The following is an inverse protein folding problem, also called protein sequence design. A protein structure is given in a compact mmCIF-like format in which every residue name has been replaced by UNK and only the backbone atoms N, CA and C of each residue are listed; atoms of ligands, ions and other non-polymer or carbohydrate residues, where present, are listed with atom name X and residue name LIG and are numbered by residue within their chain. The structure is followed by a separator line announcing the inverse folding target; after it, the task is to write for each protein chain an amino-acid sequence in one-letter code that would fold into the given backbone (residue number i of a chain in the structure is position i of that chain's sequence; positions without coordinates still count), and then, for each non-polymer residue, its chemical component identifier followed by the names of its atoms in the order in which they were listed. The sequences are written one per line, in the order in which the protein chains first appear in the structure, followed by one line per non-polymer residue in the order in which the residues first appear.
data_IF_460926416207
#
_entry.id   IF_460926416207
#
_cell.length_a   1.000
_cell.length_b   1.000
_cell.length_c   1.000
_cell.angle_alpha   90.00
_cell.angle_beta   90.00
_cell.angle_gamma   90.00
#
_symmetry.space_group_name_H-M   'P 1'
#
loop_
_entity.id
_entity.type
_entity.pdbx_description
1 polymer ?
#
# COMPACT_ATOMS: atom_id res chain seq x y z
N UNK A 1 6.63 -69.98 -24.78
CA UNK A 1 5.31 -69.20 -23.56
C UNK A 1 5.63 -68.48 -23.36
N UNK A 2 6.27 -67.36 -23.76
CA UNK A 2 5.15 -66.06 -23.73
C UNK A 2 4.38 -65.67 -22.68
N UNK A 3 4.46 -64.66 -22.25
CA UNK A 3 4.02 -63.77 -21.55
C UNK A 3 3.87 -62.96 -20.20
N UNK A 4 5.24 -61.93 -20.66
CA UNK A 4 4.49 -60.13 -20.81
C UNK A 4 3.52 -59.87 -19.51
N UNK A 5 4.60 -58.47 -18.93
CA UNK A 5 3.98 -57.86 -18.07
C UNK A 5 2.79 -56.74 -18.94
N UNK A 6 1.53 -55.91 -18.36
CA UNK A 6 2.40 -54.68 -18.73
C UNK A 6 1.89 -53.67 -16.48
N UNK A 7 3.48 -53.43 -16.31
CA UNK A 7 3.44 -51.88 -15.69
C UNK A 7 2.24 -51.01 -16.32
N UNK A 8 1.43 -50.48 -15.08
CA UNK A 8 0.46 -49.24 -15.96
C UNK A 8 0.93 -48.11 -15.40
N UNK A 9 2.16 -47.65 -16.22
CA UNK A 9 2.44 -46.35 -15.84
C UNK A 9 1.66 -44.94 -16.35
N UNK A 10 1.23 -44.74 -15.49
CA UNK A 10 0.43 -43.01 -15.64
C UNK A 10 1.07 -42.20 -15.98
N UNK A 11 1.55 -42.03 -17.17
CA UNK A 11 2.18 -40.79 -17.54
C UNK A 11 1.22 -39.80 -17.86
N UNK A 12 0.80 -38.53 -16.51
CA UNK A 12 0.53 -37.32 -16.85
C UNK A 12 1.53 -36.60 -17.71
N UNK A 13 1.37 -36.50 -19.16
CA UNK A 13 1.65 -35.16 -19.96
C UNK A 13 1.00 -33.94 -19.71
N UNK A 14 1.54 -33.64 -18.60
CA UNK A 14 1.90 -31.88 -18.84
C UNK A 14 2.32 -31.48 -19.57
N UNK A 15 1.49 -31.07 -20.71
CA UNK A 15 1.92 -30.69 -21.88
C UNK A 15 1.75 -28.57 -21.45
N UNK A 16 2.68 -28.31 -20.65
CA UNK A 16 2.88 -26.88 -20.51
C UNK A 16 2.68 -26.22 -21.59
N UNK A 17 1.36 -25.71 -21.76
CA UNK A 17 1.33 -24.09 -22.54
C UNK A 17 2.29 -23.41 -21.85
N UNK A 18 3.84 -22.99 -23.03
CA UNK A 18 4.53 -21.79 -22.68
C UNK A 18 4.28 -20.46 -23.18
N UNK A 19 3.70 -19.95 -22.65
CA UNK A 19 3.36 -18.56 -23.19
C UNK A 19 4.67 -17.72 -23.38
N UNK A 20 4.93 -17.54 -25.11
CA UNK A 20 5.15 -16.94 -25.32
C UNK A 20 5.15 -15.56 -25.28
N UNK A 21 4.73 -14.90 -24.31
CA UNK A 21 4.34 -13.59 -24.90
C UNK A 21 5.11 -12.44 -24.98
N UNK A 22 5.69 -11.69 -25.67
CA UNK A 22 6.65 -10.46 -24.97
C UNK A 22 6.25 -9.65 -24.04
N UNK A 23 6.59 -9.51 -22.87
CA UNK A 23 6.11 -8.60 -21.89
C UNK A 23 5.91 -7.06 -22.91
N UNK A 24 4.93 -6.84 -22.40
CA UNK A 24 4.44 -5.34 -23.11
C UNK A 24 5.91 -4.66 -21.96
N UNK A 25 6.78 -3.92 -22.48
CA UNK A 25 7.22 -3.13 -21.73
C UNK A 25 6.38 -1.85 -21.56
N UNK A 26 5.70 -1.34 -20.58
CA UNK A 26 4.76 -0.47 -20.17
C UNK A 26 5.66 0.89 -19.99
N UNK A 27 5.72 1.76 -21.17
CA UNK A 27 6.07 3.13 -21.78
C UNK A 27 6.61 3.53 -20.05
N UNK A 28 7.42 3.73 -19.48
CA UNK A 28 8.38 4.75 -18.49
C UNK A 28 8.13 5.78 -18.94
N UNK A 29 6.20 6.40 -18.85
CA UNK A 29 6.53 8.55 -18.90
C UNK A 29 6.84 8.74 -17.65
N UNK A 30 8.32 8.84 -17.43
CA UNK A 30 8.97 10.25 -16.29
C UNK A 30 8.12 11.64 -17.17
N UNK A 31 7.21 12.23 -16.20
CA UNK A 31 7.22 13.48 -15.62
C UNK A 31 6.70 14.57 -16.42
N UNK A 32 6.00 14.09 -18.00
CA UNK A 32 5.74 15.59 -18.73
C UNK A 32 4.23 15.06 -19.21
N UNK A 33 4.24 13.93 -19.58
CA UNK A 33 2.77 13.68 -20.38
C UNK A 33 2.13 12.14 -19.72
N UNK A 34 1.34 12.82 -18.65
CA UNK A 34 0.40 11.54 -18.23
C UNK A 34 -0.24 11.00 -18.60
N UNK A 35 -1.05 11.40 -19.75
CA UNK A 35 -2.04 11.14 -20.73
C UNK A 35 -3.13 11.28 -20.36
N UNK A 36 -3.39 11.44 -19.03
CA UNK A 36 -4.41 11.91 -18.04
C UNK A 36 -5.58 12.60 -18.68
N UNK A 37 -7.00 12.19 -18.93
CA UNK A 37 -7.76 13.58 -19.74
C UNK A 37 -7.94 14.25 -17.99
N UNK A 38 -8.84 15.67 -18.07
CA UNK A 38 -8.74 16.73 -17.24
C UNK A 38 -9.32 16.63 -16.00
N UNK A 39 -10.20 15.30 -16.06
CA UNK A 39 -11.18 14.57 -15.01
C UNK A 39 -10.29 14.44 -14.03
N UNK A 40 -9.44 12.90 -14.89
CA UNK A 40 -8.56 11.84 -14.31
C UNK A 40 -7.16 12.64 -13.00
N UNK A 41 -6.98 14.19 -13.91
CA UNK A 41 -5.75 15.31 -13.59
C UNK A 41 -6.58 15.56 -12.34
N UNK A 42 -8.09 15.74 -12.06
CA UNK A 42 -8.37 16.20 -10.94
C UNK A 42 -8.66 15.51 -10.11
N UNK A 43 -9.10 14.09 -10.11
CA UNK A 43 -8.62 12.86 -9.67
C UNK A 43 -7.36 12.54 -8.85
N UNK A 44 -6.39 12.65 -9.34
CA UNK A 44 -4.72 12.59 -9.27
C UNK A 44 -4.83 13.78 -8.51
N UNK A 45 -5.03 14.77 -8.66
CA UNK A 45 -4.58 15.97 -7.39
C UNK A 45 -5.11 15.98 -5.79
N UNK A 46 -6.55 15.64 -6.40
CA UNK A 46 -7.79 14.86 -5.05
C UNK A 46 -7.13 13.75 -4.44
N UNK A 47 -6.33 12.49 -4.80
CA UNK A 47 -6.00 11.24 -4.07
C UNK A 47 -4.21 12.03 -3.55
N UNK A 48 -3.61 13.43 -4.63
CA UNK A 48 -2.08 13.24 -3.57
C UNK A 48 -1.92 14.54 -2.66
N UNK A 49 -3.27 14.96 -2.95
CA UNK A 49 -3.39 15.82 -1.71
C UNK A 49 -4.18 15.30 -0.55
N UNK A 50 -4.70 14.57 -0.65
CA UNK A 50 -5.39 13.54 0.37
C UNK A 50 -3.93 12.72 1.63
N UNK A 51 -3.31 12.58 0.24
CA UNK A 51 -1.85 12.12 1.03
C UNK A 51 -0.86 12.72 2.20
N UNK A 52 -0.48 13.78 0.84
CA UNK A 52 -0.08 14.93 1.19
C UNK A 52 -0.57 15.77 2.98
N UNK A 53 -1.89 15.91 3.17
CA UNK A 53 -2.73 16.33 4.17
C UNK A 53 -2.76 15.52 5.30
N UNK A 54 -2.31 14.23 4.58
CA UNK A 54 -2.54 13.19 6.30
C UNK A 54 -1.25 12.25 6.11
N UNK A 55 -1.56 11.24 6.92
CA UNK A 55 -0.19 10.38 7.29
C UNK A 55 0.86 9.91 6.11
N UNK A 56 0.46 9.91 4.99
CA UNK A 56 1.07 9.58 3.70
C UNK A 56 2.36 10.62 3.02
N UNK A 57 1.89 12.15 4.01
CA UNK A 57 2.84 13.06 3.69
C UNK A 57 4.43 12.14 3.70
N UNK A 58 4.38 11.25 4.69
CA UNK A 58 5.74 10.67 5.20
C UNK A 58 6.24 9.60 4.48
N UNK A 59 5.18 9.16 3.83
CA UNK A 59 6.17 8.27 2.43
C UNK A 59 6.51 9.28 1.00
N UNK A 60 5.59 10.13 0.96
CA UNK A 60 5.39 10.61 -0.58
C UNK A 60 6.70 11.85 -0.13
N UNK A 61 7.16 12.63 0.90
CA UNK A 61 7.97 13.37 0.70
C UNK A 61 9.38 13.34 1.80
N UNK A 62 9.26 12.14 2.42
CA UNK A 62 10.53 11.25 3.12
C UNK A 62 10.35 9.97 2.63
N UNK A 63 11.28 9.59 3.73
CA UNK A 63 11.48 7.73 3.48
C UNK A 63 11.34 7.29 5.14
N UNK A 64 10.68 8.01 5.78
CA UNK A 64 9.87 7.60 7.26
C UNK A 64 8.75 6.59 7.24
N UNK A 65 8.43 6.60 6.43
CA UNK A 65 7.60 4.86 6.16
C UNK A 65 7.74 4.40 5.08
N UNK A 66 7.65 3.30 5.01
CA UNK A 66 7.90 2.95 4.07
C UNK A 66 6.67 2.62 3.15
N UNK A 67 5.65 2.43 3.13
CA UNK A 67 4.15 2.76 2.87
C UNK A 67 3.11 3.57 3.77
N UNK A 68 2.50 4.23 3.09
CA UNK A 68 0.94 4.80 3.66
C UNK A 68 -0.50 4.48 3.26
N UNK A 69 -1.70 4.99 3.72
CA UNK A 69 -2.95 4.61 3.03
C UNK A 69 -3.24 5.80 2.78
N UNK A 70 -4.16 5.97 1.52
CA UNK A 70 -4.27 7.01 0.95
C UNK A 70 -6.26 7.17 1.46
N UNK A 71 -6.71 6.12 0.85
CA UNK A 71 -8.27 5.76 1.06
C UNK A 71 -8.66 4.35 0.63
N UNK A 72 -9.72 4.22 0.76
CA UNK A 72 -10.92 2.74 0.41
C UNK A 72 -11.75 2.79 0.18
N UNK A 73 -11.55 2.12 -1.53
CA UNK A 73 -13.41 2.26 -2.18
C UNK A 73 -13.87 1.25 -1.17
N UNK A 74 -15.38 1.25 -1.07
CA UNK A 74 -16.23 -0.11 -1.19
C UNK A 74 -17.07 -0.19 -2.29
N UNK A 75 -16.77 -0.95 -3.08
CA UNK A 75 -17.88 -1.07 -4.02
C UNK A 75 -18.68 -2.19 -3.62
N UNK A 76 -19.90 -2.46 -4.59
CA UNK A 76 -20.75 -3.51 -4.06
C UNK A 76 -20.30 -4.46 -5.30
N UNK A 77 -19.42 -5.19 -5.39
CA UNK A 77 -18.40 -6.22 -6.64
C UNK A 77 -18.22 -7.17 -5.66
N UNK A 78 -18.24 -7.97 -3.97
CA UNK A 78 -18.13 -9.09 -3.74
C UNK A 78 -18.91 -9.79 -4.01
N UNK A 79 -18.19 -11.26 -4.01
CA UNK A 79 -18.93 -12.39 -4.10
C UNK A 79 -19.83 -12.58 -3.10
N UNK A 80 -21.18 -12.52 -3.40
CA UNK A 80 -21.86 -13.14 -2.54
C UNK A 80 -21.49 -14.67 -1.86
N UNK A 81 -21.69 -14.65 -0.24
CA UNK A 81 -21.43 -15.78 0.41
C UNK A 81 -22.25 -17.33 -0.01
N UNK A 82 -23.54 -16.98 -0.56
CA UNK A 82 -24.35 -17.56 -0.72
C UNK A 82 -23.99 -18.51 -2.41
N UNK A 83 -22.80 -18.10 -2.85
CA UNK A 83 -22.05 -18.59 -4.30
C UNK A 83 -21.36 -19.34 -3.96
N UNK A 84 -21.00 -20.63 -4.38
CA UNK A 84 -20.25 -21.93 -4.26
C UNK A 84 -18.46 -21.16 -4.88
N UNK A 85 -17.86 -21.98 -4.06
CA UNK A 85 -16.29 -21.76 -4.38
C UNK A 85 -16.07 -22.27 -5.52
N UNK A 86 -15.43 -21.55 -6.59
CA UNK A 86 -15.31 -21.69 -8.19
C UNK A 86 -16.15 -21.34 -9.06
N UNK A 87 -17.19 -20.48 -8.52
CA UNK A 87 -18.52 -20.11 -9.26
C UNK A 87 -17.77 -19.48 -10.77
N UNK A 88 -18.21 -19.31 -11.85
CA UNK A 88 -17.47 -18.83 -13.15
C UNK A 88 -17.89 -17.31 -13.16
N UNK A 89 -19.44 -17.31 -12.93
CA UNK A 89 -19.80 -15.90 -13.52
C UNK A 89 -20.52 -15.52 -12.25
N UNK A 90 -19.76 -14.22 -11.55
CA UNK A 90 -19.81 -13.83 -9.96
C UNK A 90 -20.80 -12.22 -10.37
N UNK A 91 -20.50 -11.72 -11.23
CA UNK A 91 -20.73 -10.33 -11.19
C UNK A 91 -21.89 -10.13 -12.76
N UNK A 92 -23.13 -9.72 -11.77
CA UNK A 92 -23.76 -8.94 -12.96
C UNK A 92 -23.29 -7.79 -14.18
N UNK A 93 -22.51 -8.05 -15.32
CA UNK A 93 -21.63 -6.86 -16.22
C UNK A 93 -22.61 -6.10 -16.16
N UNK A 94 -23.68 -5.53 -16.18
CA UNK A 94 -24.87 -4.86 -16.76
C UNK A 94 -25.38 -3.62 -16.02
N UNK A 95 -25.59 -4.77 -14.14
CA UNK A 95 -25.86 -3.84 -12.92
C UNK A 95 -24.64 -3.25 -12.13
N UNK A 96 -23.54 -3.80 -12.87
CA UNK A 96 -21.87 -3.35 -11.87
C UNK A 96 -21.21 -2.67 -13.00
N UNK A 97 -21.72 -1.83 -13.97
CA UNK A 97 -21.00 -1.48 -15.08
C UNK A 97 -20.40 0.01 -14.40
N UNK A 98 -21.03 0.70 -13.97
CA UNK A 98 -20.80 1.71 -13.42
C UNK A 98 -19.61 1.75 -12.01
N UNK A 99 -19.57 0.75 -11.35
CA UNK A 99 -18.77 0.33 -10.32
C UNK A 99 -17.36 -0.48 -10.94
N UNK A 100 -17.51 -0.78 -12.39
CA UNK A 100 -16.08 -1.22 -12.99
C UNK A 100 -15.46 -0.05 -13.80
N UNK A 101 -16.26 0.84 -14.58
CA UNK A 101 -15.85 2.18 -14.70
C UNK A 101 -15.29 2.86 -13.97
N UNK A 102 -15.85 2.98 -13.08
CA UNK A 102 -15.05 3.92 -11.43
C UNK A 102 -13.77 3.20 -11.19
N UNK A 103 -13.95 1.76 -11.04
CA UNK A 103 -12.68 1.10 -10.63
C UNK A 103 -11.52 1.49 -11.79
N UNK A 104 -11.66 1.10 -12.68
CA UNK A 104 -10.86 1.39 -14.44
C UNK A 104 -10.50 3.04 -14.42
N UNK A 105 -10.91 3.85 -13.54
CA UNK A 105 -10.92 5.10 -13.79
C UNK A 105 -10.16 5.41 -13.03
N UNK A 106 -10.49 5.08 -11.23
CA UNK A 106 -8.92 4.76 -10.26
C UNK A 106 -7.73 4.60 -11.01
N UNK A 107 -8.04 2.94 -11.19
CA UNK A 107 -6.45 2.49 -11.75
C UNK A 107 -5.92 3.15 -12.35
N UNK A 108 -6.56 3.46 -13.52
CA UNK A 108 -5.67 4.21 -14.80
C UNK A 108 -4.53 5.43 -13.75
N UNK A 109 -5.75 6.34 -12.78
CA UNK A 109 -5.11 7.42 -12.11
C UNK A 109 -3.60 7.03 -11.55
N UNK A 110 -4.02 5.41 -10.38
CA UNK A 110 -3.33 5.07 -9.42
C UNK A 110 -1.82 4.71 -10.27
N UNK A 111 -2.18 3.86 -11.47
CA UNK A 111 -1.36 3.47 -12.39
C UNK A 111 0.31 4.98 -12.95
N UNK A 112 -0.64 5.72 -13.22
CA UNK A 112 -0.10 7.10 -13.98
C UNK A 112 0.50 7.95 -12.44
N UNK A 113 0.08 7.49 -11.36
CA UNK A 113 0.83 8.11 -10.06
C UNK A 113 2.28 7.50 -9.60
N UNK A 114 3.32 7.10 -10.62
CA UNK A 114 4.43 6.90 -10.77
C UNK A 114 5.88 8.25 -10.71
N UNK A 115 6.49 8.09 -9.46
CA UNK A 115 7.67 9.31 -9.19
C UNK A 115 8.65 8.54 -9.19
N UNK A 116 9.26 7.26 -9.67
CA UNK A 116 10.25 6.90 -9.86
C UNK A 116 10.65 5.67 -8.21
N UNK A 117 11.14 6.55 -7.59
CA UNK A 117 11.07 6.02 -5.93
C UNK A 117 9.87 6.16 -5.42
N UNK A 118 8.76 6.77 -5.60
CA UNK A 118 7.56 6.41 -4.79
C UNK A 118 6.89 6.41 -5.89
N UNK A 119 5.28 5.70 -5.42
CA UNK A 119 4.86 5.04 -6.18
C UNK A 119 2.82 4.46 -5.41
N UNK A 120 2.10 4.02 -6.61
CA UNK A 120 0.57 3.69 -5.77
C UNK A 120 0.49 2.62 -6.43
N UNK A 121 -0.58 2.22 -5.69
CA UNK A 121 -1.46 0.94 -6.21
C UNK A 121 -2.79 0.89 -5.56
N UNK A 122 -3.22 0.07 -5.89
CA UNK A 122 -4.65 -0.65 -5.60
C UNK A 122 -4.83 -1.72 -5.31
N UNK A 123 -5.14 -2.40 -3.91
CA UNK A 123 -4.98 -3.64 -3.57
C UNK A 123 -6.65 -3.81 -3.17
N UNK A 124 -6.98 -4.97 -3.46
CA UNK A 124 -8.51 -5.85 -2.41
C UNK A 124 -8.14 -6.36 -1.45
N UNK A 125 -8.94 -5.55 -0.32
CA UNK A 125 -8.68 -6.44 1.02
C UNK A 125 -9.20 -7.80 0.83
N UNK A 126 -8.63 -8.64 1.69
CA UNK A 126 -9.25 -10.15 1.86
C UNK A 126 -10.56 -10.34 2.09
N UNK A 127 -10.48 -9.43 3.16
CA UNK A 127 -11.89 -8.90 4.15
C UNK A 127 -13.02 -8.26 2.80
N UNK A 128 -14.20 -8.83 3.15
CA UNK A 128 -15.25 -8.11 2.53
C UNK A 128 -16.94 -7.83 3.34
N UNK A 129 -17.45 -6.51 3.26
CA UNK A 129 -18.64 -6.57 4.07
C UNK A 129 -19.49 -7.06 3.54
N UNK A 130 -20.47 -8.38 3.53
CA UNK A 130 -21.98 -8.64 3.00
C UNK A 130 -21.51 -8.76 1.16
N UNK A 131 -21.88 -7.46 0.27
CA UNK A 131 -21.36 -7.22 -1.27
C UNK A 131 -20.66 -6.50 -1.39
N UNK A 132 -19.75 -5.30 -0.08
CA UNK A 132 -19.14 -4.76 -0.74
C UNK A 132 -17.40 -5.07 -0.88
N UNK A 133 -16.55 -4.69 -2.04
CA UNK A 133 -15.41 -5.25 -1.99
C UNK A 133 -14.55 -3.92 -1.56
N UNK A 134 -13.60 -4.38 -0.56
CA UNK A 134 -12.83 -2.80 -0.14
C UNK A 134 -11.73 -3.16 -0.57
N UNK A 135 -11.18 -2.04 -1.54
CA UNK A 135 -9.80 -2.01 -2.15
C UNK A 135 -9.44 -1.02 -1.58
N UNK A 136 -8.28 -0.76 -1.03
CA UNK A 136 -7.18 0.41 -0.88
C UNK A 136 -6.48 0.75 -2.01
N UNK A 137 -5.86 2.16 -1.69
CA UNK A 137 -5.17 2.70 -2.80
C UNK A 137 -4.12 3.17 -1.41
N UNK A 138 -2.75 2.76 -1.52
CA UNK A 138 -1.65 2.91 -0.84
C UNK A 138 -0.79 3.63 -1.96
N UNK A 139 0.16 4.35 -0.91
CA UNK A 139 1.51 4.85 -1.17
C UNK A 139 2.67 4.43 -0.98
N UNK A 140 3.51 3.70 -2.00
CA UNK A 140 4.84 3.11 -0.79
C UNK A 140 6.38 3.95 -2.23
N UNK A 141 6.83 3.66 -0.77
CA UNK A 141 8.43 4.17 -1.64
C UNK A 141 9.61 2.94 -1.67
N UNK A 142 9.76 2.40 -3.32
CA UNK A 142 10.73 1.59 -3.17
C UNK A 142 11.91 0.97 -2.58
N UNK A 143 12.69 2.00 -1.77
CA UNK A 143 13.91 2.49 -1.60
C UNK A 143 13.74 1.92 0.11
N UNK A 144 12.60 2.66 0.51
CA UNK A 144 12.28 2.29 1.82
C UNK A 144 11.74 1.00 2.31
N UNK A 145 10.90 0.54 1.11
CA UNK A 145 10.58 -1.44 1.17
C UNK A 145 11.53 -2.18 1.41
N UNK A 146 12.52 -2.00 0.26
CA UNK A 146 13.92 -2.46 0.42
C UNK A 146 14.96 -2.19 1.36
N UNK A 147 14.60 -1.55 2.26
CA UNK A 147 15.25 -1.14 3.49
C UNK A 147 14.92 -2.04 4.61
N UNK A 148 13.35 -1.72 4.60
CA UNK A 148 12.70 -2.54 5.08
C UNK A 148 12.53 -3.98 5.31
N UNK A 149 12.70 -4.80 4.05
CA UNK A 149 12.60 -5.87 4.14
C UNK A 149 13.76 -6.69 4.45
N UNK A 150 15.10 -5.73 4.40
CA UNK A 150 16.69 -5.82 4.53
C UNK A 150 17.05 -6.26 6.59
N UNK A 151 16.22 -4.75 7.06
CA UNK A 151 16.00 -5.04 8.39
C UNK A 151 15.51 -6.52 8.93
N UNK A 152 14.07 -6.37 8.39
CA UNK A 152 13.18 -7.60 8.74
C UNK A 152 13.22 -8.43 8.09
N UNK A 153 15.05 -9.18 7.47
CA UNK A 153 14.64 -10.28 6.67
C UNK A 153 14.63 -11.74 7.64
N UNK A 154 14.52 -11.60 8.78
CA UNK A 154 14.20 -12.87 9.28
C UNK A 154 12.42 -13.56 9.25
N UNK A 155 11.89 -12.28 9.07
CA UNK A 155 10.48 -12.16 9.24
C UNK A 155 9.67 -12.36 7.96
N UNK A 156 10.60 -11.34 6.90
CA UNK A 156 9.95 -11.56 5.47
C UNK A 156 10.65 -12.81 4.74
N UNK A 157 11.79 -13.17 4.86
CA UNK A 157 12.37 -14.17 4.17
C UNK A 157 11.60 -15.63 4.15
N UNK A 158 10.11 -15.78 5.06
CA UNK A 158 9.67 -17.13 5.15
C UNK A 158 8.79 -16.81 4.02
N UNK A 159 8.26 -15.59 3.05
CA UNK A 159 7.82 -15.69 2.56
C UNK A 159 8.14 -15.47 0.54
N UNK A 160 9.69 -15.98 1.06
CA UNK A 160 10.75 -15.63 0.20
C UNK A 160 10.92 -14.11 -0.47
N UNK A 161 10.59 -12.90 0.16
CA UNK A 161 11.25 -11.76 0.07
C UNK A 161 12.48 -11.42 0.20
N UNK A 162 12.97 -10.73 -0.89
CA UNK A 162 14.31 -10.32 -0.89
C UNK A 162 14.02 -8.89 -1.17
N UNK A 163 14.99 -7.71 -0.79
CA UNK A 163 15.23 -6.62 -1.64
C UNK A 163 15.13 -6.69 -3.12
N UNK A 164 14.14 -5.81 -3.87
CA UNK A 164 13.39 -5.41 -4.70
C UNK A 164 12.52 -6.28 -5.26
N UNK A 165 12.05 -7.35 -4.31
CA UNK A 165 10.21 -7.63 -4.46
C UNK A 165 9.49 -6.33 -5.07
N UNK A 166 8.62 -6.79 -5.69
CA UNK A 166 7.25 -5.98 -5.95
C UNK A 166 6.42 -6.09 -4.58
N UNK A 167 6.09 -4.69 -4.64
CA UNK A 167 5.51 -3.99 -3.45
C UNK A 167 3.98 -4.79 -3.95
N UNK A 168 3.35 -4.58 -4.85
CA UNK A 168 2.30 -5.33 -5.19
C UNK A 168 2.19 -6.88 -4.32
N UNK A 169 3.36 -7.28 -4.78
CA UNK A 169 3.28 -8.89 -4.46
C UNK A 169 3.29 -8.92 -2.68
N UNK A 170 4.50 -8.21 -2.33
CA UNK A 170 4.28 -7.71 -1.05
C UNK A 170 3.07 -7.53 0.11
N UNK A 171 2.19 -6.73 -0.14
CA UNK A 171 1.15 -6.28 0.47
C UNK A 171 0.40 -7.06 0.69
N UNK A 172 -0.06 -7.93 -0.81
CA UNK A 172 -0.98 -9.06 -0.95
C UNK A 172 -0.73 -10.20 -0.37
N UNK A 173 0.54 -10.06 -0.26
CA UNK A 173 0.72 -11.40 0.63
C UNK A 173 0.52 -11.08 1.83
N UNK A 174 0.81 -10.40 2.57
CA UNK A 174 0.67 -9.93 3.70
C UNK A 174 -1.03 -9.50 4.05
N UNK A 175 -1.84 -8.95 3.29
CA UNK A 175 -3.11 -8.93 3.70
C UNK A 175 -3.86 -10.49 3.68
N UNK A 176 -3.32 -11.06 2.82
CA UNK A 176 -4.27 -13.07 2.76
C UNK A 176 -3.23 -13.56 4.09
N UNK A 177 -2.89 -13.13 4.67
CA UNK A 177 -2.06 -13.57 5.58
C UNK A 177 -2.81 -14.21 6.81
N UNK A 178 -2.47 -14.56 8.07
CA UNK A 178 -3.39 -15.02 9.05
C UNK A 178 -3.05 -13.57 10.19
N UNK A 179 -4.09 -13.40 10.97
CA UNK A 179 -3.99 -12.20 11.78
C UNK A 179 -3.00 -11.62 12.73
N UNK A 180 -2.07 -12.80 13.00
CA UNK A 180 -1.05 -11.94 13.58
C UNK A 180 0.77 -11.62 12.61
N UNK A 181 0.56 -12.69 11.91
CA UNK A 181 1.89 -12.59 10.87
C UNK A 181 1.24 -11.35 10.13
N UNK A 182 0.06 -10.85 9.86
CA UNK A 182 -0.59 -9.64 9.02
C UNK A 182 -0.50 -8.49 9.36
N UNK A 183 -1.13 -8.26 10.62
CA UNK A 183 -0.51 -7.26 12.39
C UNK A 183 1.03 -6.60 12.08
N UNK A 184 1.55 -7.80 11.65
CA UNK A 184 3.31 -8.02 11.80
C UNK A 184 4.34 -7.19 10.58
N UNK A 185 3.49 -8.00 9.71
CA UNK A 185 4.13 -7.46 8.18
C UNK A 185 3.39 -5.98 7.73
N UNK A 186 2.04 -5.43 8.20
CA UNK A 186 1.58 -4.04 8.01
C UNK A 186 2.20 -3.42 9.18
N UNK A 187 2.79 -3.50 10.30
CA UNK A 187 3.39 -2.82 11.11
C UNK A 187 4.52 -2.25 10.75
N UNK A 188 5.30 -3.32 10.08
CA UNK A 188 6.48 -2.94 9.55
C UNK A 188 6.51 -2.26 8.30
N UNK A 189 5.25 -2.57 7.22
CA UNK A 189 5.35 -1.74 5.97
C UNK A 189 4.38 -0.42 6.34
N UNK A 190 3.46 0.12 7.54
CA UNK A 190 3.42 1.49 7.95
C UNK A 190 4.57 1.78 8.62
N UNK A 191 5.76 1.73 8.95
CA UNK A 191 7.27 2.25 9.55
C UNK A 191 7.14 2.15 10.89
N UNK A 192 6.47 1.46 11.29
CA UNK A 192 5.89 1.80 13.13
C UNK A 192 7.44 1.21 13.67
N UNK A 193 8.03 1.32 14.71
CA UNK A 193 9.34 1.15 15.38
C UNK A 193 9.11 -0.77 16.07
N UNK A 194 9.93 -0.86 15.74
CA UNK A 194 9.99 -2.63 16.68
C UNK A 194 9.45 -2.96 17.69
N UNK A 195 9.62 -2.16 18.34
CA UNK A 195 8.88 -2.47 19.81
C UNK A 195 7.33 -2.10 20.04
N UNK A 196 6.81 -1.60 19.07
CA UNK A 196 5.41 -0.97 18.84
C UNK A 196 5.12 -2.12 18.18
N UNK A 197 5.78 -2.39 16.88
CA UNK A 197 5.10 -3.71 16.37
C UNK A 197 4.80 -5.29 17.45
N UNK A 198 6.18 -5.03 17.86
CA UNK A 198 5.92 -6.23 18.54
C UNK A 198 5.44 -6.39 20.10
N UNK A 199 5.06 -5.14 20.54
CA UNK A 199 3.46 -5.00 21.53
C UNK A 199 3.00 -4.96 21.06
N UNK A 200 2.18 -4.85 19.62
CA UNK A 200 1.12 -4.63 19.12
C UNK A 200 0.46 -6.47 18.70
N UNK A 201 1.52 -6.94 18.10
CA UNK A 201 1.26 -8.65 17.90
C UNK A 201 1.25 -9.44 19.53
N UNK A 202 1.95 -8.99 20.27
CA UNK A 202 2.13 -9.73 21.37
C UNK A 202 0.71 -9.67 22.25
N UNK A 203 0.06 -8.17 22.20
CA UNK A 203 -1.24 -8.36 22.89
C UNK A 203 -2.33 -8.62 22.12
N UNK A 204 -2.77 -8.59 20.66
CA UNK A 204 -3.26 -9.60 20.03
C UNK A 204 -3.49 -10.48 20.20
N UNK A 205 -1.75 -11.86 20.38
CA UNK A 205 -1.91 -13.04 20.93
C UNK A 205 -2.57 -13.03 22.00
N UNK A 206 -2.08 -12.54 22.95
CA UNK A 206 -2.83 -12.14 24.67
C UNK A 206 -4.07 -12.45 24.18
N UNK A 207 -4.95 -11.72 23.52
CA UNK A 207 -6.29 -11.44 23.75
C UNK A 207 -6.49 -12.32 23.30
N UNK A 208 -6.25 -13.58 22.08
CA UNK A 208 -6.49 -14.22 21.34
C UNK A 208 -6.66 -16.07 22.70
N UNK A 209 -5.71 -15.66 23.17
CA UNK A 209 -5.16 -17.01 24.05
C UNK A 209 -5.85 -16.68 25.59
N UNK A 210 -6.15 -16.00 25.82
CA UNK A 210 -6.38 -15.56 27.16
C UNK A 210 -7.75 -14.37 27.70
N UNK A 211 -7.83 -14.24 26.20
CA UNK A 211 -9.43 -12.99 26.53
C UNK A 211 -9.21 -11.78 27.21
N UNK A 212 -7.15 -11.61 27.34
CA UNK A 212 -7.37 -10.49 28.40
C UNK A 212 -7.45 -9.12 27.21
N UNK A 213 -7.82 -8.45 28.06
CA UNK A 213 -7.73 -6.63 27.11
C UNK A 213 -6.00 -6.57 27.89
N UNK A 214 -5.05 -6.28 26.80
CA UNK A 214 -3.90 -5.38 26.89
C UNK A 214 -3.85 -3.56 27.23
N UNK A 215 -4.07 -3.14 28.12
CA UNK A 215 -3.86 -1.67 28.19
C UNK A 215 -3.41 -0.93 27.32
N UNK A 216 -3.49 -0.02 26.42
CA UNK A 216 -2.66 0.88 25.35
C UNK A 216 -2.12 2.01 25.67
N UNK A 217 -1.56 3.01 25.45
CA UNK A 217 -1.53 4.26 25.06
C UNK A 217 -1.16 4.13 23.57
N UNK A 218 -1.39 5.82 22.62
CA UNK A 218 -1.32 5.84 21.50
C UNK A 218 0.04 6.75 21.48
N UNK A 219 0.97 6.91 20.74
CA UNK A 219 1.75 7.68 20.33
C UNK A 219 1.25 8.32 18.64
N UNK A 220 1.55 9.65 18.81
CA UNK A 220 1.05 10.65 18.15
C UNK A 220 1.81 11.38 17.59
N UNK A 221 1.87 11.02 16.17
CA UNK A 221 2.46 12.51 15.43
C UNK A 221 1.25 13.33 14.26
N UNK A 222 1.78 14.20 14.54
CA UNK A 222 0.84 15.54 13.95
C UNK A 222 1.07 15.20 12.55
N UNK A 223 0.43 15.54 11.11
CA UNK A 223 0.22 15.61 10.10
C UNK A 223 -0.66 17.25 9.58
N UNK A 224 -0.66 17.73 8.30
CA UNK A 224 -0.92 18.83 8.28
C UNK A 224 -2.95 18.61 8.58
N UNK A 225 -3.30 17.76 8.65
CA UNK A 225 -5.08 18.11 8.47
C UNK A 225 -5.54 17.91 10.39
N UNK A 226 -4.16 17.20 10.55
CA UNK A 226 -4.65 17.54 12.19
C UNK A 226 -2.96 16.72 12.85
N UNK A 227 -3.32 17.14 14.55
CA UNK A 227 -2.68 17.11 15.46
C UNK A 227 -2.31 15.38 16.00
N UNK A 228 -3.37 14.96 15.67
CA UNK A 228 -4.09 13.52 16.73
C UNK A 228 -4.45 12.72 15.31
N UNK A 229 -4.78 10.92 15.29
CA UNK A 229 -5.48 10.36 15.02
C UNK A 229 -5.30 10.09 13.67
N UNK A 230 -3.87 10.40 13.20
CA UNK A 230 -3.19 10.30 11.84
C UNK A 230 -2.53 8.95 11.61
N UNK A 231 -0.78 9.40 11.81
CA UNK A 231 0.41 8.77 12.22
C UNK A 231 0.01 7.88 14.13
N UNK A 232 -0.52 6.97 13.88
CA UNK A 232 -0.14 6.75 15.05
C UNK A 232 -0.11 5.29 15.49
N UNK A 233 1.04 4.89 16.75
CA UNK A 233 1.10 3.48 16.78
C UNK A 233 1.09 3.43 18.76
N UNK A 234 0.49 2.13 19.10
CA UNK A 234 0.20 1.47 20.26
C UNK A 234 1.56 1.54 20.82
N UNK A 235 1.41 1.29 21.80
CA UNK A 235 2.69 1.64 23.34
C UNK A 235 2.08 0.92 24.65
N UNK A 236 2.39 0.23 25.43
CA UNK A 236 2.08 -0.30 26.71
C UNK A 236 2.05 1.13 27.43
N UNK A 237 0.38 0.87 28.24
CA UNK A 237 -0.27 2.00 28.69
C UNK A 237 1.09 2.76 30.24
N UNK A 238 1.76 2.45 30.60
CA UNK A 238 2.83 3.06 31.14
C UNK A 238 4.23 3.07 30.09
N UNK A 239 4.24 3.26 29.34
CA UNK A 239 5.47 3.42 28.44
C UNK A 239 5.84 4.51 28.44
N UNK A 240 7.19 4.79 28.50
CA UNK A 240 7.46 6.79 28.33
C UNK A 240 8.17 5.76 27.21
N UNK A 241 7.97 7.51 25.97
CA UNK A 241 8.44 7.44 24.83
C UNK A 241 9.97 7.10 25.26
N UNK A 242 10.60 5.78 24.26
CA UNK A 242 12.28 6.05 23.91
C UNK A 242 12.71 6.78 22.87
N UNK A 243 14.02 7.02 22.67
CA UNK A 243 14.65 7.42 22.39
C UNK A 243 14.73 7.69 20.43
N UNK A 244 13.80 6.51 20.00
CA UNK A 244 13.15 6.08 18.61
C UNK A 244 11.89 6.32 18.62
N UNK A 245 10.97 6.89 19.46
CA UNK A 245 10.23 7.05 19.45
C UNK A 245 10.14 8.97 18.89
N UNK A 246 11.14 9.14 20.09
CA UNK A 246 11.30 10.49 20.37
C UNK A 246 12.12 11.31 18.43
N UNK A 247 12.83 10.28 17.98
CA UNK A 247 13.59 10.03 16.31
C UNK A 247 12.54 10.70 15.49
N UNK A 248 11.62 9.70 15.72
CA UNK A 248 10.82 9.68 14.53
C UNK A 248 9.86 11.02 14.68
N UNK A 249 9.29 11.14 15.81
CA UNK A 249 8.83 12.57 15.77
C UNK A 249 9.12 13.99 15.28
N UNK A 250 10.41 13.87 15.54
CA UNK A 250 11.56 15.11 15.35
C UNK A 250 11.39 15.04 13.64
N UNK A 251 11.93 13.59 12.95
CA UNK A 251 11.95 13.93 11.90
C UNK A 251 10.33 13.85 11.26
N UNK A 252 9.05 13.85 11.66
CA UNK A 252 8.17 13.61 11.37
C UNK A 252 7.95 15.59 11.34
N UNK A 253 8.52 16.13 11.99
CA UNK A 253 8.03 17.30 12.69
C UNK A 253 9.17 18.34 11.43
N UNK A 254 9.84 17.66 10.85
CA UNK A 254 10.79 18.39 9.61
C UNK A 254 10.15 18.41 8.49
N UNK A 255 9.73 17.29 8.87
CA UNK A 255 8.94 16.72 7.18
C UNK A 255 7.60 17.64 7.28
N UNK A 256 6.88 17.87 7.97
CA UNK A 256 5.66 18.69 8.13
C UNK A 256 5.78 20.08 7.96
N UNK A 257 7.27 20.34 8.90
CA UNK A 257 7.12 22.28 8.22
C UNK A 257 7.71 22.40 6.86
N UNK A 258 8.20 21.20 5.96
CA UNK A 258 8.67 21.39 4.78
C UNK A 258 7.74 21.45 3.87
N UNK A 259 6.52 20.59 4.44
CA UNK A 259 5.62 20.51 3.36
C UNK A 259 4.48 21.39 3.51
N UNK A 260 4.16 22.42 4.49
CA UNK A 260 3.69 23.62 4.91
C UNK A 260 4.52 24.49 3.75
N UNK A 261 5.38 24.46 3.78
CA UNK A 261 5.99 25.48 3.20
C UNK A 261 5.83 25.23 1.55
N UNK A 262 6.14 23.82 1.35
CA UNK A 262 5.92 23.71 -0.24
C UNK A 262 4.37 23.82 -0.64
N UNK A 263 3.51 23.42 -0.01
CA UNK A 263 2.13 23.16 0.14
C UNK A 263 1.72 25.03 -0.56
N UNK A 264 2.01 25.85 0.17
CA UNK A 264 1.77 27.52 0.25
C UNK A 264 2.14 27.96 -1.58
N UNK A 265 3.18 27.23 -1.85
CA UNK A 265 3.81 27.88 -3.46
C UNK A 265 2.74 27.23 -4.39
N UNK A 266 2.07 26.21 -3.78
CA UNK A 266 1.34 25.32 -5.14
C UNK A 266 -0.22 25.50 -4.89
N UNK A 267 -0.46 26.51 -3.79
CA UNK A 267 -2.55 26.65 -3.30
C UNK A 267 -2.55 27.81 -4.47
N UNK A 268 -3.52 27.75 -5.17
CA UNK A 268 -3.83 28.59 -5.97
C UNK A 268 -4.86 29.82 -4.98
N UNK A 269 -5.36 30.93 -5.66
CA UNK A 269 -5.88 31.96 -4.96
C UNK A 269 -7.32 31.46 -4.50
N UNK A 270 -7.57 30.46 -5.64
CA UNK A 270 -9.38 29.58 -5.32
C UNK A 270 -9.05 28.93 -3.95
N UNK A 271 -8.10 28.39 -3.13
CA UNK A 271 -7.14 27.40 -2.12
C UNK A 271 -7.48 26.34 -3.03
N UNK A 272 -7.48 25.57 -4.17
CA UNK A 272 -7.03 24.88 -4.55
C UNK A 272 -5.29 24.20 -4.78
N UNK A 273 -5.05 23.42 -4.40
CA UNK A 273 -3.85 23.37 -4.17
C UNK A 273 -3.28 22.29 -5.30
N UNK A 274 -2.02 22.24 -6.60
CA UNK A 274 -1.73 22.16 -7.51
C UNK A 274 -1.00 20.56 -7.43
N UNK A 275 -0.89 19.98 -6.51
CA UNK A 275 -0.80 18.61 -5.53
C UNK A 275 0.52 17.68 -6.69
N UNK A 276 -0.41 17.60 -7.65
CA UNK A 276 0.25 16.64 -8.76
C UNK A 276 1.93 17.25 -9.19
N UNK A 277 1.65 18.72 -9.20
CA UNK A 277 2.75 19.77 -9.71
C UNK A 277 3.46 19.75 -9.02
N UNK A 278 3.12 19.89 -7.59
CA UNK A 278 3.95 19.81 -5.99
C UNK A 278 4.83 18.64 -6.09
N UNK A 279 4.33 17.39 -6.40
CA UNK A 279 4.70 15.84 -6.21
C UNK A 279 5.59 15.82 -7.54
N UNK A 280 5.45 16.55 -8.64
CA UNK A 280 6.64 16.38 -9.77
C UNK A 280 8.17 17.40 -9.55
N UNK A 281 7.52 18.58 -8.98
CA UNK A 281 8.73 18.90 -8.27
C UNK A 281 9.35 18.20 -7.25
N UNK A 282 8.91 18.40 -5.77
CA UNK A 282 9.08 17.80 -4.78
C UNK A 282 10.14 16.29 -5.14
N UNK A 283 9.53 15.37 -5.69
CA UNK A 283 10.52 13.98 -5.66
C UNK A 283 11.09 13.80 -6.89
N UNK A 284 11.01 13.80 -8.17
CA UNK A 284 11.77 13.76 -9.61
C UNK A 284 12.83 14.83 -9.17
N UNK A 285 13.80 13.79 -9.79
CA UNK A 285 15.48 14.30 -9.71
C UNK A 285 15.36 15.74 -10.68
N UNK A 286 15.59 16.96 -9.97
CA UNK A 286 15.88 17.89 -10.73
C UNK A 286 16.90 17.81 -11.74
N UNK A 287 16.34 17.88 -13.08
CA UNK A 287 16.78 17.65 -14.63
C UNK A 287 17.88 18.55 -15.13
N UNK A 288 19.44 18.26 -14.19
CA UNK A 288 20.68 19.27 -14.18
C UNK A 288 20.35 20.27 -15.52
N UNK A 289 19.79 21.41 -15.73
CA UNK A 289 19.73 22.05 -16.78
C UNK A 289 21.43 22.17 -17.13
N UNK A 290 22.18 21.79 -18.43
CA UNK A 290 23.20 21.66 -18.88
C UNK A 290 22.88 22.96 -19.09
N UNK A 291 22.82 24.09 -18.48
CA UNK A 291 23.79 24.97 -19.81
C UNK A 291 25.52 24.70 -19.99
#
# INVERSE_FOLDING_TARGET
MKNLFPILAFLLMLAGCAPNRPVATLPSTTGADTGLSPQDLALADSLLLLGLDNEALYTLLSDLKPMSSITTLYLPIAKPDSLPDGTATVLNLQQHQQQLEKLARFQRVVNALDFGDVAFIMSPFKAYSKTDRAIQINVYRRSAVDRMIREYQSFFGQYGFVPGVSPEVLINTVEFEKKNDRFRGYGHLFGYPPHAVNFFVGASQSQEKDGQFVKRNFFQIPVYSGKDGHFVYALPKDYTPAAADSAVYHLAGKVLEQYKQLREQYTQPDGKVRALELMQHAVLPKTANKD
#
